data_IF_418208686234
#
_entry.id   IF_418208686234
#
_cell.length_a   1.000
_cell.length_b   1.000
_cell.length_c   1.000
_cell.angle_alpha   90.00
_cell.angle_beta   90.00
_cell.angle_gamma   90.00
#
_symmetry.space_group_name_H-M   'P 1'
#
loop_
_entity.id
_entity.type
_entity.pdbx_description
1 polymer ?
#
# COMPACT_ATOMS: atom_id res chain seq x y z
N UNK A 1 3.46 1.26 -5.43
CA UNK A 1 1.91 1.02 -5.83
C UNK A 1 2.03 0.18 -7.12
N UNK A 2 2.30 1.15 -7.94
CA UNK A 2 1.81 0.92 -9.59
C UNK A 2 2.79 -0.29 -10.00
N UNK A 3 3.96 -0.50 -9.81
CA UNK A 3 4.72 -1.65 -10.08
C UNK A 3 4.17 -2.91 -10.20
N UNK A 4 4.16 -3.97 -11.35
CA UNK A 4 2.92 -5.21 -11.24
C UNK A 4 3.54 -5.87 -10.52
N UNK A 5 4.82 -6.27 -10.36
CA UNK A 5 5.26 -7.44 -9.17
C UNK A 5 5.45 -7.47 -7.95
N UNK A 6 5.58 -6.08 -7.95
CA UNK A 6 4.92 -5.44 -6.05
C UNK A 6 3.33 -5.36 -5.68
N UNK A 7 2.97 -5.39 -6.70
CA UNK A 7 0.75 -5.33 -6.41
C UNK A 7 0.68 -6.73 -6.32
N UNK A 8 1.45 -7.54 -7.44
CA UNK A 8 1.12 -9.21 -7.30
C UNK A 8 2.03 -9.60 -6.26
N UNK A 9 2.92 -9.30 -5.50
CA UNK A 9 3.60 -9.91 -4.37
C UNK A 9 2.66 -9.70 -3.34
N UNK A 10 2.11 -8.71 -3.01
CA UNK A 10 1.19 -8.22 -1.70
C UNK A 10 0.28 -8.81 -1.84
N UNK A 11 -0.95 -8.63 -3.72
CA UNK A 11 -1.92 -9.45 -3.25
C UNK A 11 -2.19 -10.50 -3.17
N UNK A 12 -1.18 -11.65 -3.50
CA UNK A 12 -1.19 -13.16 -3.80
C UNK A 12 -0.22 -14.17 -3.38
N UNK A 13 1.00 -13.12 -2.85
CA UNK A 13 2.41 -13.74 -1.60
C UNK A 13 1.87 -13.45 -0.72
N UNK A 14 2.63 -12.64 -0.07
CA UNK A 14 2.69 -11.70 1.49
C UNK A 14 1.31 -12.16 2.66
N UNK A 15 0.08 -12.41 1.78
CA UNK A 15 -1.14 -12.58 2.52
C UNK A 15 -1.01 -14.02 3.54
N UNK A 16 -0.23 -14.54 2.84
CA UNK A 16 0.36 -16.07 3.76
C UNK A 16 1.09 -16.22 4.88
N UNK A 17 1.54 -14.72 5.15
CA UNK A 17 2.12 -14.96 6.42
C UNK A 17 1.22 -14.56 7.58
N UNK A 18 0.37 -14.29 7.63
CA UNK A 18 -0.38 -14.10 8.38
C UNK A 18 -1.37 -15.42 8.52
N UNK A 19 -1.42 -16.41 8.19
CA UNK A 19 -2.23 -17.52 8.34
C UNK A 19 -1.30 -18.47 8.59
N UNK A 20 -0.04 -18.52 8.21
CA UNK A 20 0.99 -19.93 9.00
C UNK A 20 1.72 -19.56 10.12
N UNK A 21 1.78 -18.48 11.09
CA UNK A 21 1.97 -18.24 11.91
C UNK A 21 3.22 -17.45 11.67
N UNK A 22 3.72 -17.23 10.90
CA UNK A 22 4.95 -16.24 10.07
C UNK A 22 4.76 -15.04 11.01
N UNK A 23 3.95 -14.43 11.16
CA UNK A 23 3.64 -12.54 11.54
C UNK A 23 3.70 -12.82 12.98
N UNK A 24 3.60 -13.75 13.53
CA UNK A 24 4.22 -13.53 15.00
C UNK A 24 5.17 -13.85 15.37
N UNK A 25 6.23 -14.02 14.14
CA UNK A 25 7.67 -13.99 14.19
C UNK A 25 8.39 -13.15 13.95
N UNK A 26 7.85 -12.15 12.95
CA UNK A 26 8.94 -11.44 12.07
C UNK A 26 8.12 -9.79 12.68
N UNK A 27 9.21 -8.65 11.87
CA UNK A 27 8.38 -7.50 12.34
C UNK A 27 8.09 -6.79 10.52
N UNK A 28 7.57 -7.15 10.58
CA UNK A 28 6.65 -6.84 8.74
C UNK A 28 6.70 -5.05 8.53
N UNK A 29 7.69 -4.68 7.68
CA UNK A 29 7.49 -2.93 7.87
C UNK A 29 7.71 -2.53 6.16
N UNK A 30 6.01 -2.09 5.85
CA UNK A 30 5.61 -1.58 4.57
C UNK A 30 6.24 -0.16 4.32
N UNK A 31 7.61 0.05 3.21
CA UNK A 31 7.50 1.60 2.90
C UNK A 31 7.66 1.51 1.27
N UNK A 32 6.08 2.45 1.20
CA UNK A 32 5.35 2.83 -0.03
C UNK A 32 6.62 3.64 -0.29
N UNK A 33 7.96 3.55 -0.87
CA UNK A 33 8.37 4.36 -1.71
C UNK A 33 8.91 3.81 -3.11
N UNK A 34 9.70 2.71 -3.71
CA UNK A 34 9.90 2.06 -4.34
C UNK A 34 11.57 2.65 -5.07
N UNK A 35 11.41 2.95 -6.63
CA UNK A 35 12.07 3.64 -7.36
C UNK A 35 11.35 4.93 -7.65
N UNK A 36 10.53 5.50 -6.88
CA UNK A 36 10.80 7.06 -6.54
C UNK A 36 11.84 8.03 -6.45
N UNK A 37 12.18 9.45 -7.04
CA UNK A 37 13.46 9.70 -6.82
C UNK A 37 13.02 11.02 -6.35
N UNK A 38 13.69 12.00 -5.49
CA UNK A 38 13.77 12.79 -5.10
C UNK A 38 14.25 14.46 -5.88
N UNK A 39 14.08 15.02 -6.60
CA UNK A 39 14.45 15.72 -7.52
C UNK A 39 15.22 17.20 -6.60
N UNK A 40 15.63 18.15 -7.25
CA UNK A 40 16.57 19.12 -6.42
C UNK A 40 15.90 20.05 -6.23
N UNK A 41 14.93 20.43 -6.78
CA UNK A 41 13.92 21.33 -5.97
C UNK A 41 12.75 20.78 -4.70
N UNK A 42 13.39 19.44 -4.39
CA UNK A 42 12.45 18.55 -2.93
C UNK A 42 10.74 18.22 -3.61
N UNK A 43 10.98 18.01 -5.10
CA UNK A 43 9.76 17.04 -5.45
C UNK A 43 9.91 15.84 -5.41
N UNK A 44 9.05 14.86 -5.37
CA UNK A 44 9.24 13.64 -5.80
C UNK A 44 8.51 12.94 -6.88
N UNK A 45 9.36 11.90 -7.58
CA UNK A 45 9.03 11.97 -8.61
C UNK A 45 8.96 10.09 -8.52
N UNK A 46 8.07 9.71 -9.26
CA UNK A 46 7.80 8.04 -9.52
C UNK A 46 7.66 7.20 -10.62
N UNK A 47 8.13 6.81 -10.82
CA UNK A 47 8.27 6.01 -12.24
C UNK A 47 7.36 5.37 -13.06
N UNK A 48 5.79 5.72 -12.39
CA UNK A 48 4.75 5.43 -13.20
C UNK A 48 3.95 6.47 -12.86
N UNK A 49 4.35 7.96 -12.91
CA UNK A 49 3.66 8.96 -13.43
C UNK A 49 3.30 9.50 -11.90
N UNK A 50 2.47 10.14 -11.67
CA UNK A 50 1.46 11.06 -10.56
C UNK A 50 0.45 9.92 -9.82
N UNK A 51 -0.05 9.15 -10.04
CA UNK A 51 -1.13 8.12 -9.15
C UNK A 51 -0.32 7.06 -8.78
N UNK A 52 1.25 7.31 -9.00
CA UNK A 52 1.93 5.89 -8.15
C UNK A 52 2.58 6.80 -7.03
N UNK A 53 2.91 8.24 -7.28
CA UNK A 53 3.33 8.98 -6.10
C UNK A 53 1.77 9.03 -5.71
N UNK A 54 0.58 9.46 -5.57
CA UNK A 54 -0.45 9.60 -4.95
C UNK A 54 -0.85 8.04 -3.90
N UNK A 55 -0.61 7.26 -4.32
CA UNK A 55 -1.09 6.10 -3.96
C UNK A 55 -0.20 5.80 -3.27
N UNK A 56 1.59 6.33 -3.09
CA UNK A 56 2.45 5.67 -2.70
C UNK A 56 2.20 6.76 -1.05
N UNK A 57 1.79 8.20 -1.54
CA UNK A 57 1.55 8.65 -0.18
C UNK A 57 0.13 8.60 0.71
N UNK A 58 -0.83 7.85 -0.20
CA UNK A 58 -1.79 7.19 0.66
C UNK A 58 -1.55 6.12 1.17
N UNK A 59 -0.93 4.91 1.03
CA UNK A 59 -0.26 4.29 1.90
C UNK A 59 0.79 4.76 2.72
N UNK A 60 1.75 5.72 2.80
CA UNK A 60 1.80 5.82 3.84
C UNK A 60 1.48 6.85 5.27
N UNK A 61 -0.11 7.41 4.69
CA UNK A 61 -1.16 7.75 5.47
C UNK A 61 -1.37 6.99 5.92
N UNK A 62 -2.05 5.70 5.69
CA UNK A 62 -2.63 4.41 6.16
C UNK A 62 -1.39 3.94 7.47
N UNK A 63 -0.29 4.31 6.78
CA UNK A 63 1.07 3.21 7.81
C UNK A 63 0.69 4.37 8.89
N UNK A 64 1.10 5.44 8.78
CA UNK A 64 1.22 6.64 10.19
C UNK A 64 -0.34 6.78 11.29
N UNK A 65 -1.43 6.71 10.04
CA UNK A 65 -2.63 6.72 11.12
C UNK A 65 -2.98 5.29 11.94
N UNK A 66 -2.75 4.17 10.99
CA UNK A 66 -2.98 2.48 11.65
C UNK A 66 -1.51 2.03 12.31
N UNK A 67 -0.67 2.36 12.87
CA UNK A 67 0.69 1.96 12.71
C UNK A 67 0.75 0.33 12.88
N UNK A 68 -0.11 -0.47 13.48
CA UNK A 68 -0.31 -1.72 13.79
C UNK A 68 -0.63 -2.19 12.55
N UNK A 69 0.74 -3.07 11.77
CA UNK A 69 0.13 -3.92 10.35
C UNK A 69 -0.63 -4.87 10.24
N UNK A 70 -1.41 -5.10 11.50
CA UNK A 70 -2.65 -5.88 11.79
C UNK A 70 -4.19 -4.69 10.58
N UNK A 71 -3.81 -3.73 11.49
CA UNK A 71 -5.01 -2.36 10.57
C UNK A 71 -4.64 -1.97 9.69
N UNK A 72 -3.86 -1.68 9.11
CA UNK A 72 -3.07 -1.25 8.21
C UNK A 72 -2.81 -1.78 6.74
N UNK A 73 -2.69 -3.58 7.06
CA UNK A 73 -2.51 -4.10 6.00
C UNK A 73 -3.54 -4.42 5.24
N UNK A 74 -4.98 -4.53 5.81
CA UNK A 74 -6.17 -5.08 4.79
C UNK A 74 -6.18 -3.83 4.16
N UNK A 75 -6.02 -2.41 3.75
CA UNK A 75 -6.22 -1.31 3.36
C UNK A 75 -5.47 -1.62 1.95
N UNK A 76 -3.99 -1.59 2.64
CA UNK A 76 -3.02 -1.73 1.49
C UNK A 76 -3.25 -2.48 0.41
N UNK A 77 -3.71 -4.41 0.72
CA UNK A 77 -3.61 -5.14 0.81
C UNK A 77 -4.66 -4.90 -0.54
N UNK A 78 -5.92 -4.46 0.04
CA UNK A 78 -7.48 -4.62 -1.12
C UNK A 78 -6.76 -2.95 -2.16
N UNK A 79 -5.95 -2.32 -1.97
CA UNK A 79 -5.36 -1.31 -2.73
C UNK A 79 -4.63 -2.23 -3.96
N UNK A 80 -3.55 -2.50 -3.39
CA UNK A 80 -2.68 -3.45 -4.23
C UNK A 80 -3.26 -4.14 -5.33
N UNK A 81 -4.43 -5.18 -4.50
CA UNK A 81 -5.47 -6.26 -5.43
C UNK A 81 -5.60 -5.43 -6.32
N UNK A 82 -6.49 -4.05 -6.77
CA UNK A 82 -7.09 -3.35 -7.07
C UNK A 82 -5.89 -2.40 -8.13
N UNK A 83 -4.93 -2.31 -8.14
CA UNK A 83 -3.69 -2.25 -8.73
C UNK A 83 -3.51 -3.32 -9.54
N UNK A 84 -3.23 -4.77 -8.83
CA UNK A 84 -2.98 -6.16 -9.44
C UNK A 84 -4.11 -6.19 -11.03
N UNK A 85 -5.01 -5.59 -10.88
CA UNK A 85 -6.40 -5.84 -11.82
C UNK A 85 -6.18 -4.68 -12.62
N UNK A 86 -5.66 -3.64 -12.59
CA UNK A 86 -5.47 -2.42 -13.82
C UNK A 86 -6.67 -1.60 -12.98
N UNK A 87 -7.16 -1.72 -11.80
CA UNK A 87 -8.87 -0.98 -11.29
C UNK A 87 -8.01 0.15 -10.00
N UNK A 88 -7.24 0.15 -9.86
CA UNK A 88 -6.38 1.41 -9.06
C UNK A 88 -6.55 2.66 -8.87
N UNK A 89 -7.90 3.03 -10.31
CA UNK A 89 -8.51 4.29 -9.52
C UNK A 89 -9.76 4.46 -8.88
N UNK A 90 -10.14 2.91 -7.88
CA UNK A 90 -11.34 2.62 -7.27
C UNK A 90 -10.98 2.54 -5.72
N UNK A 91 -9.66 2.80 -5.32
CA UNK A 91 -8.71 2.49 -4.38
C UNK A 91 -9.67 3.19 -3.15
N UNK A 92 -10.07 4.41 -3.24
CA UNK A 92 -11.60 4.57 -2.06
C UNK A 92 -12.34 3.32 -1.85
N UNK A 93 -12.63 2.95 -2.58
CA UNK A 93 -13.63 1.81 -2.10
C UNK A 93 -13.21 0.59 -0.85
N UNK A 94 -11.75 0.58 -1.22
CA UNK A 94 -10.94 -0.15 0.30
C UNK A 94 -11.05 0.53 1.74
N UNK A 95 -11.39 1.48 1.63
CA UNK A 95 -12.18 2.05 3.44
C UNK A 95 -13.70 0.98 3.57
N UNK A 96 -14.65 0.76 2.60
CA UNK A 96 -15.32 0.27 3.01
C UNK A 96 -15.21 -0.95 3.42
N UNK A 97 -14.68 -1.42 2.90
CA UNK A 97 -13.60 -3.29 3.03
C UNK A 97 -12.63 -3.55 3.70
N UNK A 98 -12.27 -1.93 4.64
CA UNK A 98 -11.30 -2.16 5.84
C UNK A 98 -12.42 -2.22 7.13
N UNK A 99 -13.41 -1.10 6.97
CA UNK A 99 -13.96 -0.82 7.80
C UNK A 99 -13.35 0.17 8.73
N UNK A 100 -12.24 0.95 8.09
CA UNK A 100 -11.77 2.32 8.23
C UNK A 100 -12.43 3.62 8.32
N UNK A 101 -12.17 4.33 8.93
CA UNK A 101 -12.66 5.97 8.87
C UNK A 101 -11.38 6.63 7.93
N UNK A 102 -12.14 6.83 6.64
CA UNK A 102 -11.39 7.76 5.74
C UNK A 102 -10.86 8.82 6.44
N UNK A 103 -11.49 9.62 7.27
CA UNK A 103 -10.67 11.09 7.39
C UNK A 103 -9.60 11.44 7.85
N UNK A 104 -8.61 10.56 8.32
CA UNK A 104 -7.49 10.43 8.78
C UNK A 104 -6.29 10.32 7.20
N UNK A 105 -6.92 9.54 6.45
CA UNK A 105 -5.94 8.97 5.17
C UNK A 105 -6.14 10.45 3.98
#
# INVERSE_FOLDING_TARGET
>A
TLCPFSAKFIAEQLPRIFDNGLIDIVTLQLVPWGNAIIRPNKTFECQHGTDECKLNIIHACAIAFWPSVKDHFPFIHCVEKLVYEGNYTQWETCFEASALDPKPV
#
